data_IF_962334993436
#
_entry.id   IF_962334993436
#
_cell.length_a   1.000
_cell.length_b   1.000
_cell.length_c   1.000
_cell.angle_alpha   90.00
_cell.angle_beta   90.00
_cell.angle_gamma   90.00
#
_symmetry.space_group_name_H-M   'P 1'
#
loop_
_entity.id
_entity.type
_entity.pdbx_description
1 polymer ?
#
# COMPACT_ATOMS: atom_id res chain seq x y z
N UNK A 1 11.29 -9.26 19.31
CA UNK A 1 10.60 -9.83 19.93
C UNK A 1 8.98 -9.38 19.35
N UNK A 2 8.25 -10.12 18.85
CA UNK A 2 7.26 -9.86 18.00
C UNK A 2 5.84 -9.02 19.12
N UNK A 3 5.09 -8.20 19.17
CA UNK A 3 3.45 -8.46 19.41
C UNK A 3 3.23 -8.48 18.06
N UNK A 4 2.24 -9.52 17.37
CA UNK A 4 1.16 -9.08 16.42
C UNK A 4 0.25 -8.17 16.95
N UNK A 5 -0.04 -7.25 16.25
CA UNK A 5 -0.80 -6.14 15.99
C UNK A 5 -2.15 -6.73 17.35
N UNK A 6 -2.12 -6.07 18.38
CA UNK A 6 -3.17 -5.85 18.80
C UNK A 6 -4.19 -5.81 17.46
N UNK A 7 -5.32 -6.54 17.65
CA UNK A 7 -6.63 -5.90 16.90
C UNK A 7 -7.10 -4.29 17.17
N UNK A 8 -7.21 -3.68 15.43
CA UNK A 8 -7.63 -2.31 16.08
C UNK A 8 -9.02 -2.25 16.80
N UNK A 9 -8.60 -0.79 18.07
CA UNK A 9 -9.90 -0.86 18.46
C UNK A 9 -11.22 -0.78 17.66
N UNK A 10 -12.32 -0.54 18.56
CA UNK A 10 -13.13 0.06 17.27
C UNK A 10 -13.14 1.41 16.58
N UNK A 11 -13.08 2.03 17.04
CA UNK A 11 -12.19 3.44 16.93
C UNK A 11 -11.16 3.82 16.19
N UNK A 12 -9.89 2.49 16.26
CA UNK A 12 -9.02 2.61 15.19
C UNK A 12 -9.77 1.51 13.81
N UNK A 13 -11.03 0.95 14.14
CA UNK A 13 -10.73 0.11 12.83
C UNK A 13 -11.90 1.48 12.18
N UNK A 14 -13.04 2.04 12.51
CA UNK A 14 -13.54 3.18 11.83
C UNK A 14 -12.62 4.00 10.60
N UNK A 15 -11.29 4.86 12.11
CA UNK A 15 -10.68 4.95 10.75
C UNK A 15 -9.86 4.11 9.53
N UNK A 16 -9.55 3.33 9.92
CA UNK A 16 -9.38 2.22 9.04
C UNK A 16 -10.32 1.80 7.75
N UNK A 17 -11.60 1.63 8.19
CA UNK A 17 -12.17 1.89 7.14
C UNK A 17 -12.68 3.07 6.33
N UNK A 18 -12.62 4.44 7.03
CA UNK A 18 -12.53 5.40 5.95
C UNK A 18 -11.75 5.74 5.16
N UNK A 19 -10.13 5.73 5.61
CA UNK A 19 -8.80 5.81 4.72
C UNK A 19 -9.31 4.79 3.91
N UNK A 20 -9.55 3.60 4.01
CA UNK A 20 -9.79 2.60 3.31
C UNK A 20 -10.74 2.58 1.39
N UNK A 21 -11.86 3.81 1.97
CA UNK A 21 -12.48 4.13 0.62
C UNK A 21 -11.79 5.40 -0.04
N UNK A 22 -10.64 5.93 0.59
CA UNK A 22 -9.86 6.34 -0.14
C UNK A 22 -9.06 5.75 -1.12
N UNK A 23 -8.81 4.47 -0.87
CA UNK A 23 -8.09 3.46 -1.64
C UNK A 23 -8.97 2.58 -2.60
N UNK A 24 -8.86 3.39 -4.24
CA UNK A 24 -9.46 2.50 -5.24
C UNK A 24 -8.30 1.79 -5.67
N UNK A 25 -9.42 0.48 -5.19
CA UNK A 25 -8.29 -0.99 -6.10
C UNK A 25 -7.97 -1.03 -7.78
N UNK A 26 -9.21 0.07 -8.07
CA UNK A 26 -9.18 -0.07 -9.94
C UNK A 26 -8.07 1.29 -10.17
N UNK A 27 -7.53 1.97 -9.18
CA UNK A 27 -6.88 2.89 -9.43
C UNK A 27 -5.31 2.24 -9.45
N UNK A 28 -5.12 1.14 -8.24
CA UNK A 28 -3.63 0.97 -8.46
C UNK A 28 -3.89 -0.21 -9.37
N UNK A 29 -4.77 -1.22 -10.03
CA UNK A 29 -4.68 -1.72 -10.99
C UNK A 29 -4.33 -1.27 -12.33
N UNK A 30 -5.01 0.02 -12.46
CA UNK A 30 -4.80 0.43 -13.71
C UNK A 30 -3.31 0.95 -13.77
N UNK A 31 -2.75 1.92 -12.55
CA UNK A 31 -1.05 2.53 -12.08
C UNK A 31 -0.12 0.71 -12.51
N UNK A 32 -0.69 -0.73 -12.21
CA UNK A 32 0.23 -1.61 -12.59
C UNK A 32 0.40 -1.91 -13.57
N UNK A 33 -0.94 -1.99 -14.52
CA UNK A 33 -1.08 -2.07 -15.75
C UNK A 33 -0.41 -0.87 -16.73
N UNK A 34 0.28 0.38 -16.64
CA UNK A 34 0.62 1.42 -17.12
C UNK A 34 2.09 1.27 -17.00
N UNK A 35 2.43 0.93 -15.69
CA UNK A 35 3.80 0.44 -15.36
C UNK A 35 4.49 -0.65 -16.18
N UNK A 36 3.32 -2.19 -16.45
CA UNK A 36 3.72 -3.06 -16.89
C UNK A 36 4.17 -2.62 -18.69
N UNK A 37 3.56 -1.74 -19.42
CA UNK A 37 3.31 -1.59 -20.76
C UNK A 37 4.49 -0.48 -20.65
N UNK A 38 4.92 0.63 -19.91
CA UNK A 38 5.77 1.23 -19.62
C UNK A 38 7.40 0.80 -19.75
N UNK A 39 7.59 -0.41 -19.19
CA UNK A 39 8.04 -1.81 -19.45
C UNK A 39 8.34 -2.68 -20.00
N UNK A 40 7.81 -2.33 -21.34
CA UNK A 40 7.41 -3.42 -22.36
C UNK A 40 7.08 -4.71 -21.89
N UNK A 41 6.05 -4.84 -20.68
CA UNK A 41 5.71 -6.67 -20.33
C UNK A 41 4.42 -6.38 -20.71
N UNK A 42 3.86 -7.53 -21.10
CA UNK A 42 2.58 -7.83 -21.09
C UNK A 42 1.63 -7.91 -20.31
N UNK A 43 0.39 -7.03 -20.02
CA UNK A 43 -0.47 -6.88 -19.38
C UNK A 43 -1.34 -8.34 -18.77
N UNK A 44 -0.41 -9.23 -18.40
CA UNK A 44 -1.37 -10.37 -18.08
C UNK A 44 -1.81 -10.59 -16.65
N UNK A 45 -3.03 -11.33 -16.55
CA UNK A 45 -3.64 -11.67 -14.65
C UNK A 45 -1.92 -11.98 -13.99
N UNK A 46 -0.90 -13.20 -14.93
CA UNK A 46 -0.32 -13.18 -14.10
C UNK A 46 1.07 -12.05 -13.73
N UNK A 47 1.11 -11.83 -14.59
CA UNK A 47 2.35 -10.41 -14.60
C UNK A 47 1.88 -9.48 -13.44
N UNK A 48 0.15 -8.97 -13.64
CA UNK A 48 -0.24 -8.55 -12.32
C UNK A 48 -0.15 -8.70 -11.09
N UNK A 49 -0.25 -9.99 -10.79
CA UNK A 49 -0.53 -10.34 -9.49
C UNK A 49 0.93 -10.23 -9.22
N UNK A 50 1.76 -11.28 -9.69
CA UNK A 50 3.60 -10.57 -9.74
C UNK A 50 3.95 -9.91 -9.07
N UNK A 51 3.99 -8.72 -9.80
CA UNK A 51 3.87 -7.37 -9.03
C UNK A 51 2.89 -6.76 -8.45
N UNK A 52 1.80 -7.17 -8.01
CA UNK A 52 1.03 -6.36 -6.67
C UNK A 52 1.64 -7.34 -5.84
N UNK A 53 2.31 -8.55 -5.67
CA UNK A 53 2.75 -9.51 -4.34
C UNK A 53 4.07 -9.00 -3.96
N UNK A 54 4.91 -8.40 -5.34
CA UNK A 54 6.14 -7.91 -4.62
C UNK A 54 5.38 -7.16 -4.28
N UNK A 55 5.03 -5.78 -4.69
CA UNK A 55 4.29 -4.98 -3.94
C UNK A 55 3.78 -4.72 -2.18
N UNK A 56 3.34 -5.45 -2.16
CA UNK A 56 2.57 -5.78 -0.82
C UNK A 56 3.72 -6.55 -0.01
N UNK A 57 5.03 -6.92 -0.57
CA UNK A 57 5.93 -7.24 0.40
C UNK A 57 7.04 -6.34 0.75
N UNK A 58 6.89 -5.06 -0.07
CA UNK A 58 7.87 -4.08 0.13
C UNK A 58 6.96 -2.93 0.96
N UNK A 59 5.52 -3.20 0.97
CA UNK A 59 4.43 -1.73 1.30
C UNK A 59 4.79 -1.60 2.58
N UNK A 60 5.26 -2.39 3.45
CA UNK A 60 5.08 -2.08 4.88
C UNK A 60 6.79 -1.43 5.09
N UNK A 61 8.10 -0.97 4.80
CA UNK A 61 8.92 -0.72 4.53
C UNK A 61 8.60 0.86 3.94
N UNK A 62 7.58 0.60 2.74
CA UNK A 62 7.39 1.76 2.60
C UNK A 62 6.59 2.87 3.34
N UNK A 63 5.66 1.86 4.15
CA UNK A 63 4.46 3.10 4.76
C UNK A 63 5.63 3.34 5.92
N UNK A 64 6.41 2.90 6.57
CA UNK A 64 7.69 3.28 7.68
C UNK A 64 8.51 4.19 6.85
N UNK A 65 8.90 3.98 5.94
CA UNK A 65 9.70 5.14 5.25
C UNK A 65 8.66 6.87 5.14
N UNK A 66 7.61 6.72 4.52
CA UNK A 66 6.75 7.61 4.08
C UNK A 66 6.14 8.23 5.94
N UNK A 67 6.19 7.45 7.00
CA UNK A 67 5.91 8.20 8.33
C UNK A 67 7.55 8.88 8.90
N UNK A 68 8.59 8.09 8.84
CA UNK A 68 9.71 9.14 8.56
C UNK A 68 9.62 10.36 8.33
N UNK A 69 9.28 10.44 6.57
CA UNK A 69 9.55 11.43 5.63
C UNK A 69 8.47 12.77 6.36
N UNK A 70 7.47 12.37 6.97
CA UNK A 70 6.40 13.08 7.11
C UNK A 70 6.84 13.35 8.56
N UNK A 71 7.36 12.63 9.62
CA UNK A 71 8.14 13.64 10.84
C UNK A 71 9.83 14.67 10.51
N UNK A 72 10.04 14.48 9.72
CA UNK A 72 11.56 14.92 9.48
C UNK A 72 10.89 16.31 8.81
N UNK A 73 9.76 15.82 8.32
CA UNK A 73 9.03 17.70 7.48
C UNK A 73 8.06 17.95 8.88
N UNK A 74 8.36 17.54 10.13
CA UNK A 74 7.82 18.53 11.45
C UNK A 74 6.61 18.09 11.50
N UNK A 75 6.00 17.03 11.17
CA UNK A 75 4.70 16.64 11.43
C UNK A 75 4.63 15.74 12.53
N UNK A 76 3.50 16.07 13.71
CA UNK A 76 3.02 15.25 14.83
C UNK A 76 2.66 13.82 14.26
N UNK A 77 2.98 12.86 14.26
CA UNK A 77 1.95 11.57 13.50
C UNK A 77 1.69 10.67 15.37
#
# INVERSE_FOLDING_TARGET
>A
MVDKLDKPTQEQQAVIDEIAEWIDGKVLAESLAEELVDNGIEVTLENMRLVWHNMLELLHDNIWQAMEMARNAGWRL
#
